data_IF_007360386131
#
_entry.id   IF_007360386131
#
_cell.length_a   1.000
_cell.length_b   1.000
_cell.length_c   1.000
_cell.angle_alpha   90.00
_cell.angle_beta   90.00
_cell.angle_gamma   90.00
#
_symmetry.space_group_name_H-M   'P 1'
#
loop_
_entity.id
_entity.type
_entity.pdbx_description
1 polymer ?
#
# COMPACT_ATOMS: atom_id res chain seq x y z
N UNK A 1 26.96 -21.18 6.32
CA UNK A 1 26.15 -21.15 4.96
C UNK A 1 25.38 -19.69 5.30
N UNK A 2 25.44 -18.61 4.12
CA UNK A 2 24.27 -17.23 4.34
C UNK A 2 22.89 -18.03 3.88
N UNK A 3 21.82 -17.22 4.69
CA UNK A 3 20.59 -17.34 4.89
C UNK A 3 20.01 -17.16 3.49
N UNK A 4 18.97 -17.61 2.97
CA UNK A 4 18.19 -17.36 2.12
C UNK A 4 17.63 -16.00 2.26
N UNK A 5 17.37 -15.14 1.51
CA UNK A 5 16.60 -13.57 1.59
C UNK A 5 15.40 -13.45 2.02
N UNK A 6 14.60 -15.17 1.35
CA UNK A 6 13.47 -14.90 1.89
C UNK A 6 13.67 -15.36 3.21
N UNK A 7 14.32 -15.99 3.73
CA UNK A 7 13.75 -15.96 5.46
C UNK A 7 14.41 -14.72 6.12
N UNK A 8 15.36 -13.92 5.53
CA UNK A 8 15.62 -12.36 6.36
C UNK A 8 14.50 -11.61 6.69
N UNK A 9 13.68 -11.66 5.47
CA UNK A 9 12.62 -11.13 5.14
C UNK A 9 11.35 -11.17 6.05
N UNK A 10 11.76 -13.11 6.21
CA UNK A 10 10.10 -13.57 6.87
C UNK A 10 10.35 -13.52 8.52
N UNK A 11 11.76 -13.58 8.68
CA UNK A 11 12.39 -13.28 10.04
C UNK A 11 12.10 -11.34 10.59
N UNK A 12 12.25 -10.39 9.78
CA UNK A 12 12.35 -8.93 9.54
C UNK A 12 10.19 -8.75 9.84
N UNK A 13 9.73 -9.52 9.26
CA UNK A 13 8.34 -9.91 9.36
C UNK A 13 7.44 -10.19 10.61
N UNK A 14 8.19 -11.34 11.11
CA UNK A 14 7.80 -12.09 12.44
C UNK A 14 7.21 -13.12 11.71
N UNK A 15 7.37 -13.48 10.49
CA UNK A 15 6.36 -14.62 9.85
C UNK A 15 7.18 -15.87 9.93
N UNK A 16 8.35 -15.78 11.03
CA UNK A 16 9.13 -17.31 10.97
C UNK A 16 8.29 -18.06 12.11
N UNK A 17 7.99 -19.40 12.01
CA UNK A 17 7.24 -20.35 13.18
C UNK A 17 8.59 -19.87 14.46
N UNK A 18 7.93 -19.94 15.69
CA UNK A 18 9.14 -19.69 17.09
C UNK A 18 10.03 -20.23 16.86
N UNK A 19 10.48 -21.95 16.66
CA UNK A 19 11.23 -22.78 16.46
C UNK A 19 12.46 -22.00 15.67
N UNK A 20 12.19 -21.99 14.23
CA UNK A 20 12.60 -21.47 13.48
C UNK A 20 13.29 -20.37 13.53
N UNK A 21 12.42 -19.36 14.01
CA UNK A 21 13.15 -17.89 14.31
C UNK A 21 14.06 -17.66 15.85
N UNK A 22 13.87 -18.87 16.80
CA UNK A 22 15.53 -18.83 17.49
C UNK A 22 16.26 -19.12 17.13
N UNK A 23 16.46 -20.52 15.84
CA UNK A 23 17.69 -20.79 15.03
C UNK A 23 18.00 -20.05 14.15
N UNK A 24 17.59 -19.35 13.63
CA UNK A 24 17.60 -17.80 12.93
C UNK A 24 18.60 -17.06 13.24
N UNK A 25 18.16 -16.68 15.04
CA UNK A 25 18.58 -15.57 15.90
C UNK A 25 20.32 -16.20 16.28
N UNK A 26 20.09 -17.07 17.00
CA UNK A 26 21.45 -17.60 16.89
C UNK A 26 22.68 -18.27 15.48
N UNK A 27 21.92 -18.33 14.57
CA UNK A 27 22.72 -18.21 13.12
C UNK A 27 23.22 -16.69 13.00
N UNK A 28 22.32 -15.39 13.17
CA UNK A 28 22.63 -14.42 12.80
C UNK A 28 23.56 -13.77 14.19
N UNK A 29 23.82 -14.23 15.10
CA UNK A 29 24.91 -14.22 16.63
C UNK A 29 26.31 -14.92 15.39
N UNK A 30 26.65 -15.63 14.86
CA UNK A 30 27.36 -16.17 14.20
C UNK A 30 27.58 -15.93 12.83
N UNK A 31 26.87 -15.34 12.41
CA UNK A 31 27.32 -15.17 10.89
C UNK A 31 26.95 -13.35 10.32
N UNK A 32 27.79 -12.69 10.42
CA UNK A 32 28.26 -11.18 10.06
C UNK A 32 27.22 -10.79 8.40
N UNK A 33 27.55 -11.83 8.03
CA UNK A 33 26.85 -11.38 6.09
C UNK A 33 25.57 -11.20 6.06
N UNK A 34 25.11 -12.29 7.44
CA UNK A 34 23.17 -12.18 7.51
C UNK A 34 22.95 -10.98 8.31
N UNK A 35 24.01 -10.46 9.16
CA UNK A 35 23.95 -9.39 9.92
C UNK A 35 23.78 -8.54 9.15
N UNK A 36 24.56 -8.45 8.48
CA UNK A 36 24.69 -7.08 7.91
C UNK A 36 23.54 -7.06 6.58
N UNK A 37 22.96 -8.00 5.70
CA UNK A 37 21.81 -8.50 4.86
C UNK A 37 20.68 -8.20 6.04
N UNK A 38 20.33 -7.96 6.91
CA UNK A 38 19.40 -7.86 7.86
C UNK A 38 19.26 -6.38 8.03
N UNK A 39 20.68 -5.80 9.06
CA UNK A 39 20.94 -3.89 8.95
C UNK A 39 20.34 -3.41 7.30
N UNK A 40 20.60 -4.17 6.20
CA UNK A 40 20.27 -3.48 5.17
C UNK A 40 18.83 -3.01 4.23
N UNK A 41 18.10 -4.34 5.20
CA UNK A 41 16.80 -4.56 5.15
C UNK A 41 15.92 -3.38 5.80
N UNK A 42 16.39 -3.77 7.46
CA UNK A 42 15.62 -2.58 8.33
C UNK A 42 16.05 -1.32 7.50
N UNK A 43 16.60 -0.64 7.47
CA UNK A 43 17.50 0.26 6.91
C UNK A 43 16.75 1.00 5.31
N UNK A 44 16.06 -0.47 4.63
CA UNK A 44 15.71 -0.12 3.28
C UNK A 44 13.99 0.12 3.87
N UNK A 45 13.98 -0.53 5.00
CA UNK A 45 12.43 -0.63 5.45
C UNK A 45 12.01 0.64 6.34
N UNK A 46 12.78 1.46 6.47
CA UNK A 46 13.02 2.62 7.30
C UNK A 46 12.85 3.62 6.40
N UNK A 47 13.76 3.76 4.99
CA UNK A 47 13.98 4.92 4.03
C UNK A 47 12.44 4.82 3.25
N UNK A 48 11.72 3.49 2.76
CA UNK A 48 10.30 3.13 2.16
C UNK A 48 9.60 3.97 3.24
N UNK A 49 9.28 3.84 4.33
CA UNK A 49 8.70 4.57 5.55
C UNK A 49 8.73 6.23 5.55
N UNK A 50 9.90 6.40 5.64
CA UNK A 50 10.09 7.78 5.59
C UNK A 50 9.50 8.59 4.36
N UNK A 51 9.84 8.01 2.69
CA UNK A 51 9.08 8.27 1.55
C UNK A 51 7.53 8.32 1.91
N UNK A 52 7.12 7.31 1.97
CA UNK A 52 5.92 7.27 2.05
C UNK A 52 5.41 8.46 3.14
N UNK A 53 5.74 8.70 4.17
CA UNK A 53 5.36 9.97 5.15
C UNK A 53 5.35 11.27 4.96
N UNK A 54 6.82 11.39 3.75
CA UNK A 54 6.91 12.35 3.23
C UNK A 54 6.41 12.47 1.30
N UNK A 55 5.43 11.72 1.24
CA UNK A 55 3.86 11.50 0.23
C UNK A 55 5.27 11.25 -1.01
N UNK A 56 6.62 10.95 -1.00
CA UNK A 56 7.31 11.07 -2.72
C UNK A 56 6.50 9.06 -3.15
N UNK A 57 6.41 8.79 -2.05
CA UNK A 57 5.34 7.17 -2.40
C UNK A 57 4.27 7.02 -2.39
N UNK A 58 3.35 6.39 -3.09
CA UNK A 58 1.88 6.32 -2.90
C UNK A 58 1.49 5.14 -2.51
N UNK A 59 0.92 4.59 -1.88
CA UNK A 59 0.34 2.87 -1.84
C UNK A 59 -0.74 2.95 -2.16
N UNK A 60 -0.69 1.39 -3.26
CA UNK A 60 -1.69 0.95 -3.31
C UNK A 60 -1.96 -0.26 -1.98
N UNK A 61 -2.95 -0.93 -1.70
CA UNK A 61 -2.48 -1.69 -0.52
C UNK A 61 -3.41 -2.82 -0.79
N UNK A 62 -2.62 -4.39 -0.53
CA UNK A 62 -3.62 -5.45 -0.66
C UNK A 62 -4.57 -5.62 0.61
N UNK A 63 -5.99 -6.66 -0.01
CA UNK A 63 -6.62 -6.50 1.51
C UNK A 63 -6.87 -7.29 2.71
N UNK A 64 -5.49 -8.29 2.27
CA UNK A 64 -4.86 -8.90 3.18
C UNK A 64 -4.13 -7.69 4.54
N UNK A 65 -3.10 -6.55 4.13
CA UNK A 65 -2.79 -5.53 4.97
C UNK A 65 -4.05 -4.89 5.37
N UNK A 66 -4.85 -4.31 4.64
CA UNK A 66 -6.07 -3.85 5.02
C UNK A 66 -6.50 -4.00 6.37
N UNK A 67 -6.95 -5.84 6.45
CA UNK A 67 -7.73 -6.48 7.32
C UNK A 67 -6.72 -6.20 8.65
N UNK A 68 -4.94 -6.80 8.62
CA UNK A 68 -4.63 -6.90 9.18
C UNK A 68 -4.45 -5.24 9.96
N UNK A 69 -4.37 -4.28 9.42
CA UNK A 69 -4.49 -2.50 9.73
C UNK A 69 -5.67 -2.56 10.90
N UNK A 70 -7.20 -3.42 10.60
CA UNK A 70 -8.27 -2.82 11.17
C UNK A 70 -7.95 -4.22 12.77
N UNK A 71 -7.47 -5.33 12.44
CA UNK A 71 -7.33 -6.08 13.93
C UNK A 71 -6.09 -5.22 14.48
N UNK A 72 -4.85 -4.42 13.78
CA UNK A 72 -4.42 -3.70 15.00
C UNK A 72 -5.01 -2.91 15.78
N UNK A 73 -6.32 -2.60 14.83
CA UNK A 73 -7.08 -1.48 15.95
C UNK A 73 -6.62 -0.11 15.66
N UNK A 74 -6.07 0.04 14.10
CA UNK A 74 -5.55 1.47 13.75
C UNK A 74 -6.78 2.20 13.32
N UNK A 75 -6.51 3.35 13.08
CA UNK A 75 -7.97 4.11 13.50
C UNK A 75 -7.97 4.64 11.50
N UNK A 76 -8.94 3.87 10.43
CA UNK A 76 -9.20 4.38 9.25
C UNK A 76 -9.99 5.22 9.28
N UNK A 77 -9.67 6.26 8.39
CA UNK A 77 -10.32 6.87 7.69
C UNK A 77 -10.59 5.96 6.30
N UNK A 78 -12.32 5.74 5.74
CA UNK A 78 -12.54 5.11 4.71
C UNK A 78 -13.17 5.84 3.98
N UNK A 79 -12.87 5.88 2.75
CA UNK A 79 -13.66 6.51 1.55
C UNK A 79 -14.19 5.24 0.36
N UNK A 80 -15.56 5.28 -0.03
CA UNK A 80 -15.95 4.01 -0.65
C UNK A 80 -16.44 4.81 -2.07
N UNK A 81 -16.39 4.25 -3.06
CA UNK A 81 -16.22 4.96 -4.40
C UNK A 81 -16.84 4.58 -5.46
N UNK A 82 -17.80 4.52 -6.39
CA UNK A 82 -17.60 3.94 -7.09
C UNK A 82 -17.38 4.64 -8.80
N UNK A 83 -17.45 3.72 -9.97
CA UNK A 83 -16.69 4.52 -11.10
C UNK A 83 -17.54 5.53 -11.35
N UNK A 84 -17.47 6.79 -12.16
CA UNK A 84 -17.33 7.81 -11.93
C UNK A 84 -17.52 8.46 -10.68
N UNK A 85 -17.57 7.83 -9.25
CA UNK A 85 -17.91 8.66 -8.11
C UNK A 85 -17.13 10.04 -7.88
N UNK A 86 -17.51 11.18 -6.73
CA UNK A 86 -16.49 11.86 -6.16
C UNK A 86 -17.25 12.12 -4.87
N UNK A 87 -15.99 12.32 -4.30
CA UNK A 87 -15.77 12.11 -2.24
C UNK A 87 -14.85 13.47 -1.92
N UNK A 88 -15.75 14.69 -1.07
CA UNK A 88 -14.85 15.29 -0.50
C UNK A 88 -14.32 14.50 0.93
N UNK A 89 -13.12 14.66 0.44
CA UNK A 89 -12.01 13.64 1.42
C UNK A 89 -12.01 15.29 2.80
N UNK A 90 -11.78 14.66 4.27
CA UNK A 90 -11.75 15.18 5.38
C UNK A 90 -10.63 14.16 5.98
N UNK A 91 -9.39 14.53 6.91
CA UNK A 91 -8.76 13.70 7.65
C UNK A 91 -8.81 14.67 9.62
N UNK A 92 -9.08 13.77 9.98
CA UNK A 92 -9.20 14.07 10.98
C UNK A 92 -7.72 13.93 12.07
N UNK A 93 -7.43 14.89 12.60
CA UNK A 93 -5.91 14.61 13.97
C UNK A 93 -5.79 13.04 13.95
N UNK A 94 -6.87 12.37 14.84
CA UNK A 94 -7.10 11.07 14.91
C UNK A 94 -6.70 9.70 14.02
N UNK A 95 -6.90 9.96 12.17
CA UNK A 95 -6.96 9.24 11.65
C UNK A 95 -5.65 8.77 11.48
N UNK A 96 -5.29 7.37 11.60
CA UNK A 96 -4.24 6.97 11.61
C UNK A 96 -3.46 6.57 9.97
N UNK A 97 -4.70 6.45 9.52
CA UNK A 97 -4.49 5.87 7.38
C UNK A 97 -5.76 6.58 7.28
N UNK A 98 -6.08 6.97 5.68
CA UNK A 98 -6.98 7.07 4.82
C UNK A 98 -6.82 5.83 3.73
N UNK A 99 -7.88 5.39 3.56
CA UNK A 99 -8.15 4.13 2.52
C UNK A 99 -9.10 4.74 1.79
N UNK A 100 -8.80 4.79 0.79
CA UNK A 100 -9.50 4.65 -0.39
C UNK A 100 -10.47 3.76 -1.35
N UNK A 101 -11.47 2.98 -1.12
CA UNK A 101 -11.98 1.73 -1.66
C UNK A 101 -12.45 2.38 -3.14
N UNK A 102 -12.07 1.77 -3.96
CA UNK A 102 -12.10 2.04 -5.33
C UNK A 102 -12.55 0.78 -6.21
N UNK A 103 -14.27 1.06 -5.90
CA UNK A 103 -15.22 -0.53 -6.57
C UNK A 103 -14.73 -0.40 -8.50
N UNK A 104 -14.26 -1.55 -8.69
CA UNK A 104 -14.48 -1.55 -10.46
C UNK A 104 -14.96 -2.93 -10.94
N UNK A 105 -14.90 -3.34 -12.16
CA UNK A 105 -15.62 -4.50 -12.56
C UNK A 105 -14.13 -5.38 -13.00
N UNK A 106 -13.64 -5.67 -12.03
CA UNK A 106 -12.27 -6.60 -11.55
C UNK A 106 -12.22 -8.31 -12.23
N UNK A 107 -13.58 -7.74 -12.23
CA UNK A 107 -13.98 -9.98 -12.44
C UNK A 107 -13.12 -10.87 -14.05
N UNK A 108 -12.51 -11.18 -14.09
CA UNK A 108 -11.37 -11.50 -15.63
C UNK A 108 -10.24 -10.92 -15.86
N UNK A 109 -10.07 -9.72 -15.27
CA UNK A 109 -8.76 -8.60 -15.46
C UNK A 109 -8.07 -9.49 -14.13
N UNK A 110 -6.46 -9.24 -14.94
CA UNK A 110 -5.49 -9.96 -14.51
C UNK A 110 -4.29 -9.07 -14.46
N UNK A 111 -4.15 -7.39 -14.80
CA UNK A 111 -3.50 -7.03 -14.35
C UNK A 111 -4.16 -5.54 -14.45
N UNK A 112 -3.87 -4.80 -13.55
CA UNK A 112 -4.72 -3.06 -13.34
C UNK A 112 -3.31 -2.33 -13.09
N UNK A 113 -3.56 -1.29 -13.93
CA UNK A 113 -2.98 0.19 -13.33
C UNK A 113 -3.57 0.94 -12.84
N UNK A 114 -2.96 2.26 -12.05
CA UNK A 114 -3.70 3.08 -11.61
C UNK A 114 -3.06 4.67 -12.03
N UNK A 115 -3.92 5.33 -12.45
CA UNK A 115 -3.57 6.31 -13.35
C UNK A 115 -3.90 7.87 -12.84
N UNK A 116 -2.92 8.70 -12.34
CA UNK A 116 -3.43 9.54 -11.56
C UNK A 116 -2.87 10.96 -12.27
N UNK A 117 -2.72 12.12 -11.63
CA UNK A 117 -2.47 13.36 -12.21
C UNK A 117 -0.80 13.46 -11.94
N UNK A 118 -0.39 12.51 -11.06
CA UNK A 118 0.82 12.45 -11.04
C UNK A 118 1.91 11.29 -11.93
N UNK A 119 0.84 10.69 -12.37
CA UNK A 119 1.82 9.63 -13.18
C UNK A 119 1.16 8.02 -12.93
N UNK A 120 1.43 7.23 -13.50
CA UNK A 120 1.11 5.65 -13.38
C UNK A 120 1.46 4.64 -12.66
N UNK A 121 1.17 3.78 -12.25
CA UNK A 121 1.31 3.17 -10.82
C UNK A 121 0.90 1.35 -11.79
N UNK A 122 2.39 0.70 -12.31
CA UNK A 122 1.83 -0.36 -12.89
C UNK A 122 1.29 -1.63 -11.87
N UNK A 123 0.74 -2.82 -12.41
CA UNK A 123 0.54 -3.77 -11.77
C UNK A 123 0.01 -3.44 -10.01
N UNK A 124 -1.16 -2.83 -9.90
CA UNK A 124 -1.43 -2.67 -8.39
C UNK A 124 -2.14 -3.73 -8.11
N UNK A 125 -2.00 -3.84 -6.68
CA UNK A 125 -2.50 -4.90 -5.80
C UNK A 125 -4.27 -4.66 -6.15
N UNK A 126 -5.17 -5.53 -6.32
CA UNK A 126 -6.58 -5.64 -6.43
C UNK A 126 -6.79 -6.94 -6.16
N UNK A 127 -8.46 -6.63 -5.62
CA UNK A 127 -8.93 -8.09 -5.18
C UNK A 127 -10.09 -7.92 -6.41
N UNK A 128 -10.59 -9.17 -6.96
CA UNK A 128 -11.51 -9.62 -7.95
C UNK A 128 -12.06 -9.90 -7.54
N UNK A 129 -13.02 -10.69 -6.61
CA UNK A 129 -14.16 -11.13 -5.23
C UNK A 129 -14.48 -9.98 -5.45
N UNK A 130 -13.69 -8.95 -4.50
CA UNK A 130 -14.55 -7.97 -3.75
C UNK A 130 -14.31 -6.41 -4.79
N UNK A 131 -13.70 -6.85 -6.26
CA UNK A 131 -14.04 -5.79 -7.02
C UNK A 131 -13.72 -4.03 -6.74
N UNK A 132 -12.46 -4.54 -5.89
CA UNK A 132 -11.95 -3.45 -5.04
C UNK A 132 -10.25 -3.21 -5.62
N UNK A 133 -9.81 -1.89 -5.53
CA UNK A 133 -8.47 -1.62 -5.28
C UNK A 133 -8.72 -1.09 -3.65
N UNK A 134 -7.47 -0.89 -3.15
CA UNK A 134 -7.02 0.24 -1.99
C UNK A 134 -6.47 0.88 -2.56
N UNK A 135 -6.58 2.26 -2.26
CA UNK A 135 -5.58 3.13 -2.39
C UNK A 135 -5.22 3.91 -0.93
N UNK A 136 -3.95 3.86 -0.35
CA UNK A 136 -3.93 4.37 0.91
C UNK A 136 -2.67 5.46 0.38
N UNK A 137 -3.21 6.89 0.44
CA UNK A 137 -2.31 8.19 0.77
C UNK A 137 -1.83 8.41 2.04
N UNK A 138 -0.38 8.79 2.30
CA UNK A 138 -0.26 9.13 3.40
C UNK A 138 -0.94 10.18 4.00
N UNK A 139 -1.68 10.20 4.90
CA UNK A 139 -2.17 11.10 6.08
C UNK A 139 -1.45 12.38 6.25
N UNK A 140 -0.30 12.40 6.24
CA UNK A 140 0.62 13.46 6.52
C UNK A 140 0.74 14.75 5.63
N UNK A 141 0.32 13.43 4.29
CA UNK A 141 0.64 14.76 2.87
C UNK A 141 -0.15 15.03 2.55
N UNK A 142 -1.71 14.69 2.94
CA UNK A 142 -3.04 15.41 2.59
C UNK A 142 -2.77 16.61 3.54
N UNK A 143 -2.64 16.30 5.16
CA UNK A 143 -3.13 17.13 6.44
C UNK A 143 -2.36 18.23 5.89
N UNK A 144 -0.54 18.38 5.13
CA UNK A 144 0.02 19.48 4.76
C UNK A 144 -0.53 20.05 3.20
N UNK A 145 -1.47 19.76 2.63
CA UNK A 145 -2.17 20.34 1.30
C UNK A 145 -3.12 20.57 1.74
N UNK A 146 -3.37 22.39 1.35
CA UNK A 146 -4.25 23.04 1.11
C UNK A 146 -5.89 22.06 0.36
N UNK A 147 -6.93 23.13 -0.16
CA UNK A 147 -7.83 22.54 -0.98
C UNK A 147 -7.31 22.15 -2.56
N UNK A 148 -7.32 21.04 -2.82
CA UNK A 148 -6.69 20.56 -4.08
C UNK A 148 -8.07 19.41 -4.18
N UNK A 149 -7.94 19.18 -5.82
CA UNK A 149 -8.64 17.92 -6.64
C UNK A 149 -7.71 17.20 -7.03
N UNK A 150 -8.19 15.93 -7.23
CA UNK A 150 -7.16 15.28 -7.83
C UNK A 150 -7.70 13.91 -8.27
N UNK A 151 -7.14 13.35 -9.62
CA UNK A 151 -8.13 11.96 -10.69
C UNK A 151 -7.43 11.10 -9.92
N UNK A 152 -7.94 9.93 -10.38
CA UNK A 152 -7.39 8.32 -10.15
C UNK A 152 -8.43 8.00 -11.52
N UNK A 153 -7.50 7.04 -12.27
CA UNK A 153 -8.37 5.98 -13.35
C UNK A 153 -7.93 4.67 -12.78
N UNK A 154 -8.69 3.88 -12.53
CA UNK A 154 -8.39 2.58 -12.77
C UNK A 154 -8.31 2.54 -14.62
N UNK A 155 -7.15 1.05 -15.22
CA UNK A 155 -7.41 0.43 -15.90
C UNK A 155 -6.78 -0.75 -16.21
N UNK A 156 -7.61 -1.48 -16.95
CA UNK A 156 -7.37 -3.06 -16.98
C UNK A 156 -5.99 -2.64 -18.59
N UNK A 157 -4.79 -3.99 -18.19
CA UNK A 157 -3.93 -3.99 -19.52
C UNK A 157 -4.25 -4.93 -20.00
N UNK A 158 -4.29 -4.83 -21.41
CA UNK A 158 -4.99 -5.66 -22.47
C UNK A 158 -3.65 -5.90 -23.50
N UNK A 159 -3.61 -6.82 -23.97
CA UNK A 159 -2.96 -6.99 -25.17
C UNK A 159 -3.38 -6.05 -26.30
N UNK A 160 -5.13 -5.63 -26.83
CA UNK A 160 -5.17 -5.17 -27.92
C UNK A 160 -5.36 -3.35 -27.42
N UNK A 161 -4.59 -3.24 -25.76
CA UNK A 161 -4.61 -1.54 -25.24
C UNK A 161 -5.25 -1.42 -24.33
N UNK A 162 -5.07 -0.21 -23.18
CA UNK A 162 -5.89 -0.24 -21.83
C UNK A 162 -7.35 -0.12 -22.13
N UNK A 163 -7.75 -0.77 -21.13
CA UNK A 163 -9.54 -0.56 -21.15
C UNK A 163 -9.37 -0.02 -19.56
N UNK A 164 -10.24 1.21 -19.60
CA UNK A 164 -10.88 2.01 -18.48
C UNK A 164 -11.89 1.13 -17.82
N UNK A 165 -11.52 1.25 -16.48
CA UNK A 165 -12.50 0.55 -15.36
C UNK A 165 -13.54 1.17 -14.80
N UNK A 166 -12.70 2.58 -14.70
CA UNK A 166 -13.49 3.65 -13.50
C UNK A 166 -12.65 4.60 -13.01
N UNK A 167 -12.89 5.51 -13.05
CA UNK A 167 -12.70 7.25 -13.11
C UNK A 167 -13.13 7.87 -11.24
N UNK A 168 -12.32 8.74 -10.72
CA UNK A 168 -12.69 8.98 -9.18
C UNK A 168 -12.36 10.27 -8.96
N UNK A 169 -12.96 10.95 -8.41
CA UNK A 169 -12.82 12.37 -8.03
C UNK A 169 -12.65 12.91 -6.90
N UNK A 170 -11.68 12.91 -6.22
CA UNK A 170 -11.15 13.32 -4.49
C UNK A 170 -10.97 14.94 -4.78
N UNK A 171 -11.83 15.26 -3.92
CA UNK A 171 -11.58 17.12 -3.52
C UNK A 171 -11.63 17.16 -2.39
N UNK A 172 -9.89 17.47 -1.92
CA UNK A 172 -9.31 17.73 -0.31
C UNK A 172 -10.01 18.57 0.00
N UNK A 173 -10.15 18.85 1.01
CA UNK A 173 -10.78 20.18 1.99
C UNK A 173 -9.31 20.06 3.27
N UNK A 174 -8.93 21.23 3.67
CA UNK A 174 -8.22 20.81 5.26
C UNK A 174 -9.40 20.88 6.41
N UNK A 175 -8.95 20.22 7.33
CA UNK A 175 -10.36 20.48 8.38
C UNK A 175 -9.51 21.12 9.53
#
# INVERSE_FOLDING_TARGET
MSAEFATLVDYWFGDLPREEEAAFEEHLFACDECTSKLAELVALGGAVRAAWREGAVRAVISHALYDAMKEQGLRLREYAMDPGGSVNCTIAATDDFVVSRLSAPLAGVRRVDLVTDAGRFDDVPFDAAAGEVLMCPAPAVLKRRGKFTYHVSLVSVEDAGDRLLGEYTFEHAPS
#
